data_IF_303951784091
#
_entry.id   IF_303951784091
#
_cell.length_a   1.000
_cell.length_b   1.000
_cell.length_c   1.000
_cell.angle_alpha   90.00
_cell.angle_beta   90.00
_cell.angle_gamma   90.00
#
_symmetry.space_group_name_H-M   'P 1'
#
loop_
_entity.id
_entity.type
_entity.pdbx_description
1 polymer ?
#
# COMPACT_ATOMS: atom_id res chain seq x y z
N UNK A 1 10.09 -46.27 -3.73
CA UNK A 1 9.68 -46.45 -4.99
C UNK A 1 9.48 -45.59 -5.65
N UNK A 2 9.03 -45.54 -6.64
CA UNK A 2 8.75 -43.80 -7.75
C UNK A 2 7.68 -43.42 -7.28
N UNK A 3 6.58 -43.53 -6.48
CA UNK A 3 5.50 -43.55 -5.60
C UNK A 3 5.43 -42.69 -4.29
N UNK A 4 6.90 -43.22 -3.50
CA UNK A 4 7.23 -42.66 -2.80
C UNK A 4 8.31 -41.16 -3.20
N UNK A 5 8.53 -40.77 -3.55
CA UNK A 5 9.54 -39.79 -4.31
C UNK A 5 8.61 -38.78 -5.05
N UNK A 6 7.19 -39.49 -5.95
CA UNK A 6 6.23 -38.32 -6.03
C UNK A 6 5.40 -37.37 -5.37
N UNK A 7 4.96 -39.10 -4.46
CA UNK A 7 4.55 -38.32 -2.82
C UNK A 7 5.31 -36.95 -1.90
N UNK A 8 6.81 -37.56 -1.85
CA UNK A 8 7.80 -36.22 -1.45
C UNK A 8 7.43 -35.33 -2.01
N UNK A 9 7.86 -35.21 -3.36
CA UNK A 9 7.45 -34.26 -4.47
C UNK A 9 6.61 -33.19 -4.18
N UNK A 10 5.76 -33.50 -3.91
CA UNK A 10 3.93 -33.31 -4.05
C UNK A 10 4.22 -32.65 -2.62
N UNK A 11 4.79 -32.89 -1.24
CA UNK A 11 4.49 -32.67 -0.42
C UNK A 11 5.72 -31.36 0.11
N UNK A 12 6.90 -31.44 -0.86
CA UNK A 12 7.65 -30.12 -0.94
C UNK A 12 6.76 -28.71 -1.87
N UNK A 13 5.56 -29.47 -2.67
CA UNK A 13 5.01 -28.41 -3.66
C UNK A 13 4.19 -27.73 -2.39
N UNK A 14 3.55 -28.88 -1.79
CA UNK A 14 2.46 -27.98 -0.98
C UNK A 14 3.33 -27.22 0.75
N UNK A 15 4.41 -27.14 0.78
CA UNK A 15 5.05 -26.72 1.63
C UNK A 15 5.41 -25.22 1.00
N UNK A 16 6.03 -25.35 -0.13
CA UNK A 16 6.20 -23.72 -1.11
C UNK A 16 4.98 -23.27 -1.36
N UNK A 17 3.87 -23.44 -1.15
CA UNK A 17 2.77 -23.11 -1.90
C UNK A 17 2.25 -22.72 -0.12
N UNK A 18 2.13 -22.86 0.98
CA UNK A 18 1.96 -22.54 2.33
C UNK A 18 3.11 -21.39 2.41
N UNK A 19 4.26 -21.45 2.41
CA UNK A 19 5.29 -20.39 2.84
C UNK A 19 5.14 -19.46 2.24
N UNK A 20 4.29 -19.47 0.62
CA UNK A 20 4.05 -18.39 -0.49
C UNK A 20 2.95 -17.77 -0.03
N UNK A 21 2.25 -18.56 0.86
CA UNK A 21 0.78 -17.53 1.10
C UNK A 21 0.95 -17.12 2.56
N UNK A 22 2.09 -17.49 3.64
CA UNK A 22 2.04 -16.82 4.49
C UNK A 22 2.26 -15.54 4.39
N UNK A 23 3.40 -15.64 3.67
CA UNK A 23 4.41 -14.17 2.75
C UNK A 23 4.05 -12.93 2.80
N UNK A 24 2.48 -13.64 1.03
CA UNK A 24 1.29 -12.40 1.07
C UNK A 24 0.59 -12.44 1.97
N UNK A 25 0.21 -13.12 3.09
CA UNK A 25 -0.70 -12.94 4.36
C UNK A 25 0.12 -11.59 4.71
N UNK A 26 1.79 -11.99 5.50
CA UNK A 26 2.00 -10.89 6.53
C UNK A 26 2.09 -9.09 5.67
N UNK A 27 2.95 -9.31 3.92
CA UNK A 27 2.73 -8.22 3.00
C UNK A 27 1.48 -7.27 3.16
N UNK A 28 0.29 -8.38 3.03
CA UNK A 28 -0.82 -7.74 3.15
C UNK A 28 -0.97 -6.93 4.42
N UNK A 29 -1.01 -7.92 5.20
CA UNK A 29 -0.76 -6.79 6.90
C UNK A 29 0.01 -6.01 7.15
N UNK A 30 1.01 -5.64 6.52
CA UNK A 30 1.74 -4.80 6.67
C UNK A 30 1.11 -3.51 5.64
N UNK A 31 0.76 -4.03 4.55
CA UNK A 31 -0.45 -2.43 3.47
C UNK A 31 -1.72 -1.94 3.92
N UNK A 32 -2.11 -3.17 5.00
CA UNK A 32 -3.36 -2.56 5.49
C UNK A 32 -2.75 -1.47 6.75
N UNK A 33 -2.22 -1.55 7.73
CA UNK A 33 -1.46 -0.94 8.75
C UNK A 33 -1.30 0.52 7.82
N UNK A 34 -0.24 0.37 6.45
CA UNK A 34 -0.18 1.50 6.13
C UNK A 34 -1.55 2.37 5.68
N UNK A 35 -2.34 1.91 4.88
CA UNK A 35 -3.47 1.89 4.48
C UNK A 35 -4.24 3.00 5.16
N UNK A 36 -4.55 1.95 6.33
CA UNK A 36 -5.21 2.88 7.68
C UNK A 36 -4.48 4.26 8.13
N UNK A 37 -3.29 4.45 8.32
CA UNK A 37 -2.32 5.35 8.40
C UNK A 37 -2.84 6.08 7.21
N UNK A 38 -2.37 6.42 6.15
CA UNK A 38 -2.73 7.49 5.21
C UNK A 38 -4.51 7.83 5.45
N UNK A 39 -5.07 6.68 5.54
CA UNK A 39 -6.54 7.10 5.59
C UNK A 39 -7.18 7.89 6.97
N UNK A 40 -6.32 7.90 8.09
CA UNK A 40 -6.44 8.61 9.48
C UNK A 40 -5.77 9.57 9.43
N UNK A 41 -4.62 9.40 8.73
CA UNK A 41 -3.49 10.39 9.60
C UNK A 41 -3.11 11.49 8.11
N UNK A 42 -2.80 10.70 6.96
CA UNK A 42 -1.85 11.22 5.94
C UNK A 42 -2.95 12.26 4.93
N UNK A 43 -4.37 11.65 5.09
CA UNK A 43 -4.97 12.46 4.17
C UNK A 43 -5.28 13.76 4.66
N UNK A 44 -5.42 14.18 5.82
CA UNK A 44 -5.76 14.92 6.29
C UNK A 44 -4.72 15.90 6.98
N UNK A 45 -3.42 15.28 6.99
CA UNK A 45 -1.75 16.21 7.01
C UNK A 45 -2.15 17.07 5.47
N UNK A 46 -2.20 15.81 4.53
CA UNK A 46 -2.43 16.62 2.67
C UNK A 46 -3.14 17.85 2.92
N UNK A 47 -4.48 17.71 3.09
CA UNK A 47 -5.18 18.81 3.28
C UNK A 47 -5.03 20.11 4.33
N UNK A 48 -4.83 20.09 5.22
CA UNK A 48 -3.77 20.68 6.30
C UNK A 48 -2.62 21.81 5.52
N UNK A 49 -1.76 20.86 4.47
CA UNK A 49 -0.80 21.66 3.79
C UNK A 49 -1.36 22.47 2.35
N UNK A 50 -2.17 22.02 2.12
CA UNK A 50 -3.15 22.54 0.81
C UNK A 50 -3.56 23.71 1.78
N UNK A 51 -4.57 23.46 2.42
CA UNK A 51 -5.53 25.26 3.74
C UNK A 51 -4.18 26.12 3.88
N UNK A 52 -3.39 25.62 4.33
CA UNK A 52 -2.51 26.85 4.96
C UNK A 52 -1.69 27.25 3.68
N UNK A 53 -1.09 26.75 2.72
CA UNK A 53 -0.59 27.24 1.61
C UNK A 53 -1.22 27.81 1.11
N UNK A 54 -2.85 27.84 0.87
CA UNK A 54 -3.42 28.44 0.12
C UNK A 54 -3.71 29.93 1.13
N UNK A 55 -3.68 29.81 2.27
CA UNK A 55 -3.76 31.03 3.13
C UNK A 55 -2.60 31.89 3.01
N UNK A 56 -1.33 31.54 3.37
CA UNK A 56 -0.22 31.82 3.27
C UNK A 56 0.06 33.17 1.66
N UNK A 57 -0.45 32.40 0.60
CA UNK A 57 -0.42 33.05 -0.76
C UNK A 57 -1.17 33.91 -0.65
N UNK A 58 -2.43 33.75 -0.62
CA UNK A 58 -3.86 34.92 -0.53
C UNK A 58 -3.34 36.33 0.97
N UNK A 59 -2.63 36.07 1.51
CA UNK A 59 -2.22 36.60 2.51
C UNK A 59 -1.38 37.90 2.14
N UNK A 60 -0.16 37.11 0.88
CA UNK A 60 1.11 37.76 0.36
C UNK A 60 1.75 37.45 1.48
N UNK A 61 2.46 36.40 2.34
CA UNK A 61 3.36 36.15 3.22
C UNK A 61 3.98 35.01 2.90
N UNK A 62 3.23 34.70 1.64
CA UNK A 62 4.05 33.65 0.72
C UNK A 62 3.83 33.92 -0.90
N UNK A 63 5.28 33.64 -1.22
CA UNK A 63 5.33 33.63 -2.99
C UNK A 63 4.87 32.48 -3.52
N UNK A 64 4.44 32.41 -5.33
CA UNK A 64 3.73 31.36 -5.74
C UNK A 64 4.66 30.31 -6.01
N UNK A 65 5.84 30.38 -5.50
CA UNK A 65 6.62 29.24 -5.60
C UNK A 65 6.96 28.17 -4.86
N UNK A 66 6.91 29.28 -3.34
CA UNK A 66 6.30 28.54 -2.51
C UNK A 66 5.23 27.46 -1.75
N UNK A 67 3.92 28.24 -2.71
CA UNK A 67 2.52 28.25 -2.14
C UNK A 67 2.76 26.90 -3.47
N UNK A 68 3.19 26.56 -4.52
CA UNK A 68 3.39 25.22 -5.60
C UNK A 68 4.24 24.24 -5.08
N UNK A 69 5.34 24.05 -4.18
CA UNK A 69 5.83 23.58 -3.52
C UNK A 69 5.27 22.87 -2.57
N UNK A 70 4.47 23.73 -1.64
CA UNK A 70 4.06 23.18 -0.39
C UNK A 70 2.70 21.85 -0.88
N UNK A 71 1.46 22.69 -1.96
CA UNK A 71 0.53 21.67 -2.81
C UNK A 71 1.18 20.57 -3.39
N UNK A 72 2.63 20.56 -4.28
CA UNK A 72 3.27 19.45 -4.33
C UNK A 72 3.48 17.91 -2.96
N UNK A 73 3.65 18.83 -2.35
CA UNK A 73 4.51 17.74 -0.85
C UNK A 73 3.14 17.45 -0.66
N UNK A 74 1.81 18.00 -0.71
CA UNK A 74 0.27 17.56 -0.31
C UNK A 74 0.01 16.66 -1.21
N UNK A 75 0.01 16.76 -2.50
CA UNK A 75 -0.42 16.18 -3.66
C UNK A 75 0.92 14.46 -3.55
N UNK A 76 1.95 14.81 -2.90
CA UNK A 76 2.67 12.91 -2.93
C UNK A 76 2.12 12.44 -1.71
N UNK A 77 1.73 13.34 -0.93
CA UNK A 77 0.79 12.64 0.26
C UNK A 77 0.08 11.93 -0.40
N UNK A 78 -1.13 12.04 -1.32
CA UNK A 78 -2.53 12.01 -1.47
C UNK A 78 -1.76 10.21 -2.77
N UNK A 79 -0.51 10.61 -3.78
CA UNK A 79 -0.28 9.47 -4.63
C UNK A 79 0.94 8.19 -3.62
N UNK A 80 1.15 8.62 -2.56
CA UNK A 80 1.88 7.73 -1.75
C UNK A 80 0.68 6.44 -1.62
N UNK A 81 -1.10 7.35 -0.98
CA UNK A 81 -1.86 6.56 -0.37
C UNK A 81 -2.90 5.88 -1.42
N UNK A 82 -2.66 6.42 -2.43
CA UNK A 82 -3.38 5.83 -3.55
C UNK A 82 -2.47 4.50 -4.15
N UNK A 83 -1.05 4.90 -3.70
CA UNK A 83 0.04 3.84 -4.12
C UNK A 83 -0.24 2.25 -3.47
N UNK A 84 -0.18 2.89 -1.97
CA UNK A 84 -0.86 1.70 -1.13
C UNK A 84 -1.92 1.02 -1.23
N UNK A 85 -3.15 1.83 -1.64
CA UNK A 85 -4.49 1.02 -1.95
C UNK A 85 -4.32 0.63 -2.91
N UNK A 86 -3.54 0.71 -4.07
CA UNK A 86 -3.68 -0.31 -5.07
C UNK A 86 -2.69 -1.49 -4.74
N UNK A 87 -1.86 -1.37 -3.91
CA UNK A 87 -0.61 -2.96 -3.29
C UNK A 87 -1.26 -3.34 -2.56
N UNK A 88 -2.59 -2.68 -1.73
CA UNK A 88 -3.70 -3.51 -0.54
C UNK A 88 -4.26 -4.87 -1.53
N UNK A 89 -4.70 -3.46 -2.51
CA UNK A 89 -5.56 -4.68 -3.52
C UNK A 89 -5.40 -5.73 -4.08
N UNK A 90 -4.05 -5.79 -4.37
CA UNK A 90 -3.20 -6.45 -5.16
C UNK A 90 -2.86 -7.72 -4.46
N UNK A 91 -2.69 -7.29 -3.29
CA UNK A 91 -2.56 -8.52 -2.57
C UNK A 91 -3.51 -9.53 -1.62
N UNK A 92 -5.07 -8.70 -2.15
CA UNK A 92 -5.99 -9.47 -1.69
C UNK A 92 -6.19 -10.73 -3.18
N UNK A 93 -5.63 -10.24 -4.50
CA UNK A 93 -5.99 -10.59 -5.29
C UNK A 93 -4.82 -12.00 -5.35
N UNK A 94 -3.76 -11.86 -4.98
CA UNK A 94 -2.58 -12.83 -4.88
C UNK A 94 -3.16 -13.99 -4.01
N UNK A 95 -3.47 -13.29 -2.25
CA UNK A 95 -3.81 -13.94 -1.91
C UNK A 95 -5.49 -15.26 -2.46
N UNK A 96 -5.72 -14.76 -3.04
CA UNK A 96 -6.99 -15.34 -3.37
C UNK A 96 -6.48 -16.49 -4.39
N UNK A 97 -5.99 -16.11 -5.11
CA UNK A 97 -5.03 -17.01 -6.33
C UNK A 97 -4.88 -18.13 -5.62
N UNK A 98 -3.95 -17.88 -4.57
CA UNK A 98 -2.63 -18.79 -4.31
C UNK A 98 -3.41 -19.82 -3.46
N UNK A 99 -4.91 -19.52 -3.20
CA UNK A 99 -6.19 -19.99 -2.13
C UNK A 99 -6.91 -21.20 -3.56
N UNK A 100 -6.74 -20.85 -4.38
CA UNK A 100 -7.15 -21.27 -5.23
C UNK A 100 -9.46 -20.46 -5.40
N UNK A 101 -9.34 -19.46 -5.26
CA UNK A 101 -10.70 -18.81 -5.17
C UNK A 101 -10.60 -17.64 -5.83
N UNK A 102 -10.43 -17.38 -6.83
CA UNK A 102 -9.99 -16.20 -7.77
C UNK A 102 -11.05 -16.53 -8.67
#
# INVERSE_FOLDING_TARGET
>A
TAFEIEKQKAGGLQQQISLQLLQAQNEQAILLQSLQYYQTTGLNKSAEIIATAKRFYESGENDYISYLRNINDAYAIQLKYLEVLKNYNQSLISINYLKGIL
#
